data_IF_380089814160
#
_entry.id   IF_380089814160
#
_cell.length_a   1.000
_cell.length_b   1.000
_cell.length_c   1.000
_cell.angle_alpha   90.00
_cell.angle_beta   90.00
_cell.angle_gamma   90.00
#
_symmetry.space_group_name_H-M   'P 1'
#
loop_
_entity.id
_entity.type
_entity.pdbx_description
1 polymer ?
#
# COMPACT_ATOMS: atom_id res chain seq x y z
N UNK A 1 -40.57 3.18 -7.23
CA UNK A 1 -38.96 2.58 -7.84
C UNK A 1 -37.71 2.97 -6.92
N UNK A 2 -37.19 1.80 -6.38
CA UNK A 2 -35.81 1.74 -6.00
C UNK A 2 -34.81 2.05 -6.80
N UNK A 3 -34.14 2.86 -7.04
CA UNK A 3 -33.09 2.96 -7.89
C UNK A 3 -32.37 1.85 -7.34
N UNK A 4 -31.81 0.88 -8.60
CA UNK A 4 -30.39 0.13 -8.36
C UNK A 4 -29.42 0.93 -7.99
N UNK A 5 -28.53 0.89 -6.89
CA UNK A 5 -27.60 1.13 -6.49
C UNK A 5 -26.58 0.20 -7.00
N UNK A 6 -26.41 -0.16 -8.08
CA UNK A 6 -25.22 -1.02 -8.63
C UNK A 6 -24.01 -0.56 -7.46
N UNK A 7 -23.17 -1.52 -7.11
CA UNK A 7 -22.50 -1.76 -6.15
C UNK A 7 -20.85 -1.27 -7.22
N UNK A 8 -20.88 -0.19 -7.38
CA UNK A 8 -19.58 -0.42 -8.10
C UNK A 8 -18.31 -0.78 -7.49
N UNK A 9 -18.40 -1.76 -8.05
CA UNK A 9 -16.88 -2.15 -7.29
C UNK A 9 -15.59 -1.97 -7.95
N UNK A 10 -14.87 -1.52 -6.27
CA UNK A 10 -13.42 -1.11 -6.38
C UNK A 10 -13.00 -2.68 -6.59
N UNK A 11 -11.87 -2.27 -6.75
CA UNK A 11 -11.04 -3.42 -7.14
C UNK A 11 -9.69 -2.77 -5.63
N UNK A 12 -9.49 -4.19 -5.34
CA UNK A 12 -8.82 -4.44 -4.45
C UNK A 12 -7.45 -5.57 -4.62
N UNK A 13 -6.48 -4.60 -4.29
CA UNK A 13 -5.12 -4.77 -4.59
C UNK A 13 -3.96 -4.99 -3.78
N UNK A 14 -3.70 -5.73 -2.91
CA UNK A 14 -2.54 -6.20 -2.47
C UNK A 14 -1.42 -5.92 -2.83
N UNK A 15 -0.80 -4.82 -1.71
CA UNK A 15 1.13 -4.49 -2.45
C UNK A 15 1.91 -4.98 -1.12
N UNK A 16 2.96 -4.66 -1.57
CA UNK A 16 4.18 -4.82 -0.71
C UNK A 16 5.09 -3.45 -0.71
N UNK A 17 5.41 -2.88 0.09
CA UNK A 17 6.73 -1.72 -0.44
C UNK A 17 7.16 -2.20 0.58
N UNK A 18 8.88 -2.38 -0.05
CA UNK A 18 10.17 -2.34 0.39
C UNK A 18 10.81 -1.32 0.41
N UNK A 19 11.26 -1.00 1.17
CA UNK A 19 12.59 0.15 1.25
C UNK A 19 13.92 0.14 1.30
N UNK A 20 15.38 0.95 1.12
CA UNK A 20 16.28 0.83 1.29
C UNK A 20 16.94 0.82 2.39
N UNK A 21 17.93 0.61 2.57
CA UNK A 21 18.84 0.52 4.78
C UNK A 21 18.34 2.09 4.73
N UNK A 22 17.80 2.37 5.99
CA UNK A 22 18.02 3.63 6.86
C UNK A 22 18.38 3.43 8.38
N UNK A 23 19.40 4.74 8.10
CA UNK A 23 20.15 4.24 9.77
C UNK A 23 19.24 5.28 10.44
N UNK A 24 19.23 5.03 12.17
CA UNK A 24 18.86 5.66 12.65
C UNK A 24 17.93 4.47 13.83
N UNK A 25 17.61 5.17 14.64
CA UNK A 25 16.30 4.28 16.04
C UNK A 25 15.38 3.45 14.46
N UNK A 26 14.72 2.52 15.12
CA UNK A 26 13.49 1.84 14.60
C UNK A 26 12.32 2.75 14.57
N UNK A 27 12.27 3.65 15.50
CA UNK A 27 10.79 4.67 15.78
C UNK A 27 11.19 5.55 14.23
N UNK A 28 12.41 6.43 14.14
CA UNK A 28 12.83 7.11 13.20
C UNK A 28 12.89 6.47 12.07
N UNK A 29 13.20 5.36 11.69
CA UNK A 29 13.28 4.63 10.41
C UNK A 29 11.40 4.44 10.14
N UNK A 30 11.07 3.74 10.83
CA UNK A 30 9.53 3.86 10.53
C UNK A 30 8.64 4.86 10.10
N UNK A 31 8.83 6.00 10.76
CA UNK A 31 8.33 7.19 10.70
C UNK A 31 8.74 7.70 9.12
N UNK A 32 10.23 7.10 8.84
CA UNK A 32 10.77 7.92 7.26
C UNK A 32 10.21 6.61 6.20
N UNK A 33 9.62 5.59 6.71
CA UNK A 33 9.13 5.12 5.39
C UNK A 33 7.26 5.40 5.96
N UNK A 34 7.11 5.42 6.66
CA UNK A 34 5.34 6.03 6.27
C UNK A 34 5.47 7.25 5.72
N UNK A 35 5.86 8.31 6.18
CA UNK A 35 6.43 9.41 4.95
C UNK A 35 6.35 9.44 3.63
N UNK A 36 7.32 8.42 3.40
CA UNK A 36 7.53 8.03 2.36
C UNK A 36 6.34 7.46 1.06
N UNK A 37 5.98 6.43 1.65
CA UNK A 37 4.10 5.60 1.88
C UNK A 37 3.48 7.04 1.34
N UNK A 38 3.08 7.81 2.15
CA UNK A 38 2.35 9.23 1.83
C UNK A 38 2.62 10.04 0.62
N UNK A 39 3.70 10.16 0.41
CA UNK A 39 4.28 10.66 -0.65
C UNK A 39 4.24 9.99 -2.12
N UNK A 40 4.30 8.65 -1.89
CA UNK A 40 3.90 7.51 -3.00
C UNK A 40 2.10 7.73 -3.52
N UNK A 41 1.22 7.49 -2.04
CA UNK A 41 0.39 7.86 -1.86
C UNK A 41 -0.28 9.09 -3.02
N UNK A 42 0.20 10.10 -2.60
CA UNK A 42 0.26 11.34 -3.00
C UNK A 42 0.62 11.48 -4.84
N UNK A 43 1.34 10.79 -4.97
CA UNK A 43 2.45 10.76 -6.47
C UNK A 43 1.13 9.77 -6.97
N UNK A 44 0.56 8.42 -6.76
CA UNK A 44 -0.36 7.56 -7.28
C UNK A 44 -1.66 8.64 -7.34
N UNK A 45 -2.17 9.22 -6.27
CA UNK A 45 -3.74 9.99 -6.67
C UNK A 45 -3.18 11.09 -7.49
N UNK A 46 -2.10 11.54 -7.78
CA UNK A 46 -2.21 13.03 -8.84
C UNK A 46 -1.79 11.95 -10.58
N UNK A 47 -1.32 10.84 -10.80
CA UNK A 47 -1.15 10.04 -11.94
C UNK A 47 -2.45 9.48 -11.97
N UNK A 48 -3.20 9.09 -10.99
CA UNK A 48 -3.91 7.93 -11.34
C UNK A 48 -5.76 8.38 -11.38
N UNK A 49 -5.74 9.31 -10.53
CA UNK A 49 -6.94 10.10 -10.21
C UNK A 49 -7.29 10.94 -11.51
N UNK A 50 -8.63 11.36 -11.80
CA UNK A 50 -8.66 12.37 -13.06
C UNK A 50 -8.12 13.82 -12.20
N UNK A 51 -9.23 13.98 -10.99
CA UNK A 51 -9.57 14.85 -10.22
C UNK A 51 -8.90 14.75 -8.79
N UNK A 52 -7.60 15.10 -8.75
CA UNK A 52 -7.41 14.22 -6.89
C UNK A 52 -8.00 15.44 -5.95
N UNK A 53 -7.93 16.44 -6.59
CA UNK A 53 -8.27 17.70 -5.28
C UNK A 53 -9.74 17.38 -5.44
N UNK A 54 -10.61 17.11 -5.94
CA UNK A 54 -11.89 17.17 -6.01
C UNK A 54 -12.44 15.91 -4.57
N UNK A 55 -13.52 16.54 -3.94
CA UNK A 55 -14.22 15.44 -3.31
C UNK A 55 -15.22 14.01 -3.45
N UNK A 56 -14.50 13.79 -5.09
CA UNK A 56 -14.77 12.28 -5.81
C UNK A 56 -14.24 11.28 -4.86
N UNK A 57 -14.59 10.30 -5.46
CA UNK A 57 -13.50 9.31 -4.26
C UNK A 57 -12.51 8.66 -5.04
N UNK A 58 -11.50 8.60 -3.83
CA UNK A 58 -10.01 8.38 -3.88
C UNK A 58 -9.74 6.77 -3.67
N UNK A 59 -8.57 6.52 -3.82
CA UNK A 59 -7.99 5.18 -4.14
C UNK A 59 -8.28 5.09 -2.21
N UNK A 60 -8.58 4.41 -1.33
CA UNK A 60 -8.42 3.98 -0.03
C UNK A 60 -6.88 2.74 -0.21
N UNK A 61 -6.36 3.23 0.64
CA UNK A 61 -5.07 2.25 1.07
C UNK A 61 -5.25 1.82 2.94
N UNK A 62 -5.81 0.81 3.55
CA UNK A 62 -5.83 0.25 4.23
C UNK A 62 -3.90 -0.53 4.51
N UNK A 63 -2.92 0.19 5.50
CA UNK A 63 -1.65 -0.17 5.48
C UNK A 63 -1.45 -1.01 6.94
N UNK A 64 -0.87 -1.96 7.19
CA UNK A 64 -0.21 -2.63 8.27
C UNK A 64 1.46 -2.72 8.17
N UNK A 65 2.34 -2.74 9.08
CA UNK A 65 3.49 -3.13 8.94
C UNK A 65 3.75 -4.38 9.47
N UNK A 66 4.38 -5.04 8.45
CA UNK A 66 4.62 -6.34 8.46
C UNK A 66 5.86 -6.34 9.37
N UNK A 67 6.04 -7.31 10.73
CA UNK A 67 7.22 -7.49 11.15
C UNK A 67 7.96 -9.02 10.48
N UNK A 68 9.21 -9.21 10.35
CA UNK A 68 9.91 -10.49 10.08
C UNK A 68 9.53 -11.59 10.81
N UNK A 69 8.50 -12.79 10.79
CA UNK A 69 8.55 -13.69 11.03
C UNK A 69 9.55 -14.98 11.20
N UNK A 70 10.07 -15.42 12.11
CA UNK A 70 11.17 -16.47 12.32
C UNK A 70 10.72 -17.57 11.82
N UNK A 71 11.12 -17.85 10.76
CA UNK A 71 10.30 -18.98 9.98
C UNK A 71 12.08 -20.38 10.49
N UNK A 72 11.57 -21.19 11.23
CA UNK A 72 12.19 -22.11 11.69
C UNK A 72 12.79 -23.08 10.31
N UNK A 73 13.88 -23.41 9.88
CA UNK A 73 14.33 -24.26 8.42
C UNK A 73 14.26 -23.81 7.46
N UNK A 74 13.63 -22.64 7.06
CA UNK A 74 14.18 -21.64 6.05
C UNK A 74 15.04 -20.64 6.54
N UNK A 75 16.51 -21.26 5.82
CA UNK A 75 17.65 -20.09 6.07
C UNK A 75 16.79 -18.18 6.05
N UNK A 76 16.01 -17.43 6.94
CA UNK A 76 15.77 -16.70 7.62
C UNK A 76 16.96 -15.43 6.38
N UNK A 77 17.13 -15.02 5.25
CA UNK A 77 18.16 -14.68 5.06
C UNK A 77 18.54 -13.73 5.93
N UNK A 78 19.73 -14.01 6.82
CA UNK A 78 20.36 -12.78 7.60
C UNK A 78 20.16 -11.64 7.00
N UNK A 79 20.80 -11.10 5.71
CA UNK A 79 20.03 -10.10 4.57
C UNK A 79 18.93 -9.39 5.04
N UNK A 80 17.42 -9.77 5.05
CA UNK A 80 16.46 -9.87 5.12
C UNK A 80 15.86 -9.38 6.44
N UNK A 81 16.89 -9.37 7.47
CA UNK A 81 16.32 -8.72 8.81
C UNK A 81 17.59 -7.73 8.92
N UNK A 82 18.41 -7.56 8.44
CA UNK A 82 19.65 -6.89 8.19
C UNK A 82 18.85 -5.25 8.16
N UNK A 83 18.17 -5.32 6.85
CA UNK A 83 17.28 -4.14 6.07
C UNK A 83 16.40 -4.03 6.80
N UNK A 84 16.82 -2.57 7.92
CA UNK A 84 15.73 -1.81 8.74
C UNK A 84 14.70 -2.79 10.01
N UNK A 85 15.83 -3.89 9.78
CA UNK A 85 14.81 -4.92 11.34
C UNK A 85 14.30 -5.54 10.52
N UNK A 86 13.98 -5.90 9.21
CA UNK A 86 12.92 -6.48 8.55
C UNK A 86 11.51 -5.91 8.24
N UNK A 87 11.46 -4.91 8.63
CA UNK A 87 10.35 -4.10 8.63
C UNK A 87 9.70 -3.49 6.61
N UNK A 88 8.34 -3.60 6.76
CA UNK A 88 8.12 -3.63 5.78
C UNK A 88 6.47 -3.35 5.62
N UNK A 89 5.82 -3.00 4.51
CA UNK A 89 4.11 -2.38 4.57
C UNK A 89 3.59 -3.31 3.97
N UNK A 90 2.35 -4.07 4.28
CA UNK A 90 1.35 -4.35 3.29
C UNK A 90 0.49 -3.53 2.97
N UNK A 91 -0.11 -2.52 1.99
CA UNK A 91 -1.20 -2.03 1.96
C UNK A 91 -2.19 -2.57 1.12
N UNK A 92 -3.35 -2.98 1.61
CA UNK A 92 -4.67 -3.08 0.43
C UNK A 92 -5.17 -1.88 -0.24
N UNK A 93 -5.00 -1.69 -0.95
CA UNK A 93 -5.28 -0.67 -2.29
C UNK A 93 -7.03 -1.16 -2.85
N UNK A 94 -7.52 -0.01 -2.35
CA UNK A 94 -9.21 -0.26 -2.91
C UNK A 94 -9.31 0.67 -3.76
N UNK A 95 -9.19 0.77 -5.50
CA UNK A 95 -9.03 1.24 -6.37
C UNK A 95 -10.50 1.52 -6.73
N UNK A 96 -10.60 3.26 -6.87
CA UNK A 96 -11.61 3.52 -7.63
C UNK A 96 -12.42 3.25 -8.86
N UNK A 97 -13.09 3.22 -9.59
CA UNK A 97 -13.97 3.01 -10.62
C UNK A 97 -13.28 3.31 -11.69
N UNK A 98 -12.84 2.60 -13.48
CA UNK A 98 -12.23 3.48 -14.33
C UNK A 98 -12.90 4.72 -14.77
N UNK A 99 -13.98 5.29 -14.63
CA UNK A 99 -14.67 6.52 -15.16
C UNK A 99 -14.59 7.40 -14.18
N UNK A 100 -13.47 7.20 -12.82
CA UNK A 100 -12.94 8.18 -11.96
C UNK A 100 -11.19 8.33 -12.23
N UNK A 101 -11.17 7.30 -13.46
CA UNK A 101 -9.34 7.35 -13.50
C UNK A 101 -8.71 8.16 -14.66
N UNK A 102 -7.62 8.54 -15.04
CA UNK A 102 -7.37 9.36 -15.88
C UNK A 102 -7.40 8.03 -17.24
N UNK A 103 -7.73 8.48 -18.44
CA UNK A 103 -7.97 7.74 -19.27
C UNK A 103 -7.00 6.85 -19.66
N UNK A 104 -6.82 6.02 -20.21
CA UNK A 104 -5.33 5.16 -20.42
C UNK A 104 -4.14 4.97 -19.16
N UNK A 105 -4.80 5.46 -18.17
CA UNK A 105 -4.11 5.35 -16.92
C UNK A 105 -4.84 3.65 -16.54
N UNK A 106 -4.75 2.83 -16.93
CA UNK A 106 -5.39 1.47 -16.57
C UNK A 106 -4.52 0.88 -15.31
N UNK A 107 -5.28 -0.16 -14.74
CA UNK A 107 -5.09 -1.02 -13.45
C UNK A 107 -3.56 -2.06 -14.10
N UNK A 108 -3.30 -2.40 -15.66
CA UNK A 108 -2.25 -3.21 -16.20
C UNK A 108 -1.07 -1.98 -15.77
N UNK A 109 -1.04 -0.44 -15.90
CA UNK A 109 0.20 0.46 -15.97
C UNK A 109 0.88 -0.49 -14.47
N UNK A 110 -0.30 -0.03 -13.45
CA UNK A 110 0.40 0.24 -12.11
C UNK A 110 0.46 -1.89 -11.57
N UNK A 111 -0.18 -2.70 -12.11
CA UNK A 111 0.13 -3.92 -12.06
C UNK A 111 1.67 -4.91 -12.94
N UNK A 112 2.06 -4.09 -14.41
CA UNK A 112 2.18 -5.15 -15.55
C UNK A 112 4.37 -4.27 -15.82
N UNK A 113 3.96 -3.16 -16.13
CA UNK A 113 4.82 -2.34 -16.43
C UNK A 113 6.27 -1.25 -16.36
N UNK A 114 5.27 -0.54 -15.37
CA UNK A 114 6.03 0.40 -15.05
C UNK A 114 6.07 1.15 -13.50
N UNK A 115 6.29 0.37 -12.41
CA UNK A 115 6.08 0.32 -10.88
C UNK A 115 7.17 1.23 -10.97
N UNK A 116 8.23 1.65 -10.96
CA UNK A 116 9.60 2.45 -11.14
C UNK A 116 8.56 4.10 -11.56
N UNK A 117 7.64 4.06 -12.47
CA UNK A 117 7.15 5.81 -12.65
C UNK A 117 6.78 6.23 -11.28
N UNK A 118 6.36 5.64 -10.09
CA UNK A 118 5.59 5.99 -9.02
C UNK A 118 6.75 5.60 -7.90
N UNK A 119 8.08 5.47 -7.95
CA UNK A 119 8.96 5.95 -7.28
C UNK A 119 9.67 7.52 -7.17
N UNK A 120 9.22 8.25 -6.06
CA UNK A 120 9.44 9.80 -5.89
C UNK A 120 10.69 10.12 -5.82
N UNK A 121 11.71 10.94 -6.26
CA UNK A 121 12.75 11.41 -6.06
C UNK A 121 12.98 11.55 -4.57
N UNK A 122 14.09 11.45 -3.89
CA UNK A 122 13.61 11.51 -2.37
C UNK A 122 13.48 10.64 -1.50
N UNK A 123 12.63 9.62 -2.02
CA UNK A 123 12.21 8.61 -1.00
C UNK A 123 12.63 7.38 -0.70
N UNK A 124 13.18 6.84 0.05
CA UNK A 124 13.76 5.13 0.16
C UNK A 124 13.06 4.17 0.00
N UNK A 125 11.99 4.16 -1.08
CA UNK A 125 11.02 2.75 -1.47
C UNK A 125 12.27 2.23 -2.45
N UNK A 126 12.36 1.33 -2.32
CA UNK A 126 13.37 0.81 -3.22
C UNK A 126 12.16 -0.78 -4.09
N UNK A 127 11.32 -0.71 -3.36
CA UNK A 127 10.20 -1.58 -4.52
C UNK A 127 8.72 -1.48 -3.99
N UNK A 128 7.53 -1.08 -5.14
CA UNK A 128 6.51 -1.06 -4.82
C UNK A 128 5.78 -2.23 -5.26
N UNK A 129 5.34 -3.09 -4.91
CA UNK A 129 4.88 -4.36 -6.03
C UNK A 129 3.77 -4.56 -5.60
N UNK A 130 2.50 -4.42 -6.60
CA UNK A 130 1.39 -4.94 -7.12
C UNK A 130 0.91 -5.81 -7.76
N UNK A 131 0.16 -6.37 -6.45
CA UNK A 131 -0.73 -7.95 -7.14
C UNK A 131 -1.83 -7.82 -7.38
N UNK A 132 -2.34 -8.81 -8.78
CA UNK A 132 -3.74 -8.86 -8.97
C UNK A 132 -4.54 -9.96 -7.88
N UNK A 133 -5.46 -9.96 -7.05
CA UNK A 133 -5.97 -10.92 -6.35
C UNK A 133 -6.88 -11.68 -7.66
N UNK A 134 -6.34 -12.97 -7.76
CA UNK A 134 -6.67 -14.22 -8.47
C UNK A 134 -7.59 -15.01 -7.62
N UNK A 135 -7.20 -14.97 -5.94
CA UNK A 135 -7.64 -15.61 -5.35
C UNK A 135 -8.99 -15.06 -4.77
N UNK A 136 -9.32 -16.25 -3.08
CA UNK A 136 -9.64 -15.62 -2.27
C UNK A 136 -9.44 -13.76 -1.75
N UNK A 137 -10.05 -12.83 -1.64
CA UNK A 137 -10.16 -11.97 -1.12
C UNK A 137 -9.98 -11.56 0.75
N UNK A 138 -10.16 -12.45 1.12
CA UNK A 138 -9.90 -12.65 2.94
C UNK A 138 -9.30 -13.77 3.00
N UNK A 139 -8.62 -13.96 2.17
CA UNK A 139 -7.03 -14.84 2.13
C UNK A 139 -5.95 -13.45 1.88
N UNK A 140 -6.32 -12.42 1.41
CA UNK A 140 -5.20 -11.18 1.21
C UNK A 140 -5.41 -10.00 2.37
N UNK A 141 -6.55 -10.06 2.52
CA UNK A 141 -7.06 -9.36 3.75
C UNK A 141 -6.22 -10.04 5.28
N UNK A 142 -6.44 -11.34 5.13
CA UNK A 142 -5.83 -12.21 6.35
C UNK A 142 -3.97 -11.86 6.07
N UNK A 143 -3.48 -12.56 4.93
CA UNK A 143 -2.07 -11.73 4.84
C UNK A 143 -1.74 -10.55 5.47
N UNK A 144 -2.01 -9.42 4.25
CA UNK A 144 -1.69 -8.14 4.79
C UNK A 144 -2.08 -7.52 6.14
N UNK A 145 -3.01 -8.42 7.19
CA UNK A 145 -3.66 -7.91 8.54
C UNK A 145 -2.97 -8.97 9.57
N UNK A 146 -2.29 -9.49 9.05
CA UNK A 146 -1.84 -10.73 9.42
C UNK A 146 -1.30 -10.31 10.99
N UNK A 147 -0.44 -9.15 11.31
CA UNK A 147 -0.17 -8.81 12.16
C UNK A 147 -0.85 -8.64 13.55
N UNK A 148 -2.42 -7.83 13.49
CA UNK A 148 -3.45 -7.76 14.18
C UNK A 148 -3.71 -9.17 14.53
N UNK A 149 -4.01 -10.13 14.02
CA UNK A 149 -4.55 -11.58 14.22
C UNK A 149 -3.95 -12.17 14.72
N UNK A 150 -2.53 -11.81 15.05
CA UNK A 150 -1.22 -12.32 16.12
C UNK A 150 -1.16 -11.45 17.18
N UNK A 151 -1.73 -10.11 17.61
CA UNK A 151 -1.78 -9.36 18.39
C UNK A 151 -0.03 -8.61 18.42
N UNK A 152 0.49 -8.88 17.68
CA UNK A 152 1.92 -8.11 17.23
C UNK A 152 1.52 -6.27 16.59
N UNK A 153 0.53 -6.51 16.39
CA UNK A 153 0.12 -5.26 16.49
C UNK A 153 -1.36 -4.70 16.80
N UNK A 154 -2.16 -3.41 16.88
CA UNK A 154 -3.36 -3.24 17.18
C UNK A 154 -3.56 -2.39 16.33
N UNK A 155 -5.56 -1.90 16.30
CA UNK A 155 -5.80 -1.13 15.35
C UNK A 155 -5.36 0.07 15.33
N UNK A 156 -4.61 0.50 16.02
CA UNK A 156 -4.11 1.92 16.34
C UNK A 156 -2.51 2.17 15.16
N UNK A 157 -2.14 0.49 14.84
CA UNK A 157 -1.12 0.65 14.44
C UNK A 157 -1.17 0.56 12.65
N UNK A 158 -3.03 0.57 12.68
CA UNK A 158 -3.62 0.96 10.70
C UNK A 158 -3.20 2.15 10.80
N UNK A 159 -3.07 2.32 9.06
CA UNK A 159 -2.87 3.48 8.70
C UNK A 159 -3.88 3.13 7.35
N UNK A 160 -4.98 4.46 7.23
CA UNK A 160 -5.77 4.72 6.56
C UNK A 160 -4.96 6.17 5.55
N UNK A 161 -5.15 5.49 4.65
CA UNK A 161 -4.96 6.67 3.15
C UNK A 161 -6.28 6.94 2.60
N UNK A 162 -6.87 8.18 2.65
CA UNK A 162 -6.71 8.88 2.59
C UNK A 162 -6.75 9.79 4.28
N UNK A 163 -5.77 10.41 4.78
CA UNK A 163 -6.46 10.75 6.34
C UNK A 163 -6.56 12.02 6.19
N UNK A 164 -7.10 12.80 5.58
CA UNK A 164 -7.88 13.75 4.97
C UNK A 164 -8.87 14.16 3.59
N UNK A 165 -10.09 14.59 3.68
CA UNK A 165 -10.04 14.97 2.38
C UNK A 165 -9.34 15.83 1.45
N UNK A 166 -8.08 16.11 2.18
CA UNK A 166 -7.47 17.24 1.19
C UNK A 166 -5.52 16.67 1.26
N UNK A 167 -5.63 15.48 1.12
CA UNK A 167 -4.36 15.16 1.10
C UNK A 167 -3.22 15.49 0.16
N UNK A 168 -3.94 16.39 -0.83
CA UNK A 168 -3.13 17.10 -2.01
C UNK A 168 -2.75 18.70 -1.83
#
# INVERSE_FOLDING_TARGET
>A
MAGSIEKRRMANLPATVLFKHLEGSSRWTEGQMLADIEKLYARLLTRYVRNPRSDKEKPLWVILRDLPVYKRGKKACLTDFQVNGGVHFHPIIAIPPADMCRPGVGLKRLLGQRQEDFFVRGTNISTFHVKRVTGDIDDVVDYALKQLGRGNATRDDLIILPRAVREL
#
